data_IF_136628683122
#
_entry.id   IF_136628683122
#
_cell.length_a   1.000
_cell.length_b   1.000
_cell.length_c   1.000
_cell.angle_alpha   90.00
_cell.angle_beta   90.00
_cell.angle_gamma   90.00
#
_symmetry.space_group_name_H-M   'P 1'
#
loop_
_entity.id
_entity.type
_entity.pdbx_description
1 polymer ?
#
# COMPACT_ATOMS: atom_id res chain seq x y z
N UNK A 1 5.60 -0.13 -13.84
CA UNK A 1 4.93 -0.90 -13.22
C UNK A 1 3.93 -0.99 -12.88
N UNK A 2 2.34 -1.76 -12.91
CA UNK A 2 1.09 -1.33 -12.63
C UNK A 2 1.10 -2.31 -11.41
N UNK A 3 0.54 -1.57 -10.30
CA UNK A 3 0.01 -2.23 -9.00
C UNK A 3 -1.47 -1.89 -8.63
N UNK A 4 -1.97 -3.03 -8.22
CA UNK A 4 -3.71 -2.70 -7.52
C UNK A 4 -3.61 -2.38 -5.99
N UNK A 5 -3.80 -1.44 -5.61
CA UNK A 5 -3.81 -0.90 -4.51
C UNK A 5 -4.89 -1.69 -3.83
N UNK A 6 -5.27 -1.77 -2.45
CA UNK A 6 -6.63 -1.57 -1.76
C UNK A 6 -6.13 -1.32 -0.27
N UNK A 7 -6.47 -0.63 0.01
CA UNK A 7 -6.53 0.08 1.84
C UNK A 7 -7.68 -0.06 2.39
N UNK A 8 -7.34 -0.59 3.81
CA UNK A 8 -8.94 -1.11 4.54
C UNK A 8 -8.63 -0.01 5.74
N UNK A 9 -9.70 -0.36 6.52
CA UNK A 9 -10.18 0.04 7.94
C UNK A 9 -9.95 1.53 8.33
N UNK A 10 -10.02 2.40 7.24
CA UNK A 10 -10.30 3.50 7.52
C UNK A 10 -8.77 4.49 6.53
N UNK A 11 -7.76 4.03 6.24
CA UNK A 11 -6.18 3.99 5.44
C UNK A 11 -7.15 4.51 3.76
N UNK A 12 -6.52 5.33 3.58
CA UNK A 12 -6.39 6.24 2.14
C UNK A 12 -5.51 6.67 2.08
N UNK A 13 -5.14 6.56 0.55
CA UNK A 13 -3.86 7.56 0.12
C UNK A 13 -4.06 9.03 0.41
N UNK A 14 -2.77 9.25 0.54
CA UNK A 14 -2.77 10.62 2.06
C UNK A 14 -1.80 11.56 0.61
N UNK A 15 -1.17 11.03 -0.55
CA UNK A 15 -0.18 11.98 -1.01
C UNK A 15 -1.25 12.80 -1.82
N UNK A 16 -0.76 14.05 -1.60
CA UNK A 16 -1.55 14.94 -2.84
C UNK A 16 -1.37 15.25 -4.24
N UNK A 17 -0.01 14.78 -4.36
CA UNK A 17 0.58 14.77 -5.65
C UNK A 17 0.33 13.58 -6.85
N UNK A 18 -0.56 12.59 -5.87
CA UNK A 18 -1.23 11.28 -6.16
C UNK A 18 -2.25 11.48 -7.44
N UNK A 19 -2.75 10.89 -8.41
CA UNK A 19 -4.44 10.99 -8.26
C UNK A 19 -5.13 9.91 -7.53
N UNK A 20 -4.47 8.91 -6.48
CA UNK A 20 -5.31 8.31 -5.52
C UNK A 20 -5.45 8.80 -4.66
N UNK A 21 -5.20 10.70 -4.41
CA UNK A 21 -5.27 11.24 -3.23
C UNK A 21 -6.84 11.13 -2.59
N UNK A 22 -6.84 10.47 -1.06
CA UNK A 22 -8.33 10.57 -0.77
C UNK A 22 -9.25 8.87 -1.01
N UNK A 23 -8.62 8.24 -1.77
CA UNK A 23 -9.12 6.87 -2.14
C UNK A 23 -8.57 5.47 -1.47
N UNK A 24 -9.34 4.54 -1.66
CA UNK A 24 -9.05 3.59 -1.01
C UNK A 24 -8.49 2.28 -2.16
N UNK A 25 -9.12 2.45 -2.57
CA UNK A 25 -8.68 1.12 -3.84
C UNK A 25 -8.49 1.77 -5.35
N UNK A 26 -7.05 1.47 -5.96
CA UNK A 26 -6.70 2.37 -6.99
C UNK A 26 -5.87 1.37 -7.74
N UNK A 27 -5.55 1.63 -9.00
CA UNK A 27 -4.07 1.05 -9.72
C UNK A 27 -3.31 2.30 -9.19
N UNK A 28 -2.29 2.17 -9.68
CA UNK A 28 -0.92 2.92 -9.62
C UNK A 28 0.25 2.58 -10.25
N UNK A 29 0.54 3.11 -11.21
CA UNK A 29 2.59 3.29 -12.37
C UNK A 29 2.95 3.85 -10.78
N UNK A 30 3.92 2.45 -10.60
CA UNK A 30 5.41 2.71 -9.47
C UNK A 30 6.73 2.56 -10.38
N UNK A 31 8.19 2.79 -10.17
CA UNK A 31 9.25 2.26 -10.56
C UNK A 31 9.12 0.87 -10.43
N UNK A 32 9.80 0.14 -10.96
CA UNK A 32 10.44 -1.02 -10.83
C UNK A 32 11.38 -1.14 -9.68
N UNK A 33 10.93 -2.70 -9.30
CA UNK A 33 12.16 -2.79 -8.01
C UNK A 33 11.40 -2.05 -6.30
N UNK A 34 10.05 -1.24 -6.63
CA UNK A 34 9.78 -0.51 -5.77
C UNK A 34 9.26 -1.65 -4.58
N UNK A 35 9.72 -1.87 -3.17
CA UNK A 35 9.42 -2.40 -2.33
C UNK A 35 8.18 -1.79 -1.24
N UNK A 36 7.48 -2.60 -0.57
CA UNK A 36 6.22 -2.38 0.51
C UNK A 36 6.84 -0.94 1.55
N UNK A 37 7.77 -1.08 1.55
CA UNK A 37 8.09 0.56 2.40
C UNK A 37 8.65 1.79 1.65
N UNK A 38 8.55 1.68 0.03
CA UNK A 38 8.71 2.55 -0.79
C UNK A 38 7.98 3.13 -1.47
N UNK A 39 6.23 1.79 -1.44
CA UNK A 39 5.47 1.96 -1.80
C UNK A 39 4.52 2.93 -0.62
N UNK A 40 4.37 2.69 0.32
CA UNK A 40 3.99 2.97 1.40
C UNK A 40 4.63 4.80 1.77
N UNK A 41 5.86 5.31 1.33
CA UNK A 41 6.21 6.43 1.43
C UNK A 41 5.48 6.77 0.52
N UNK A 42 5.49 6.64 -0.81
CA UNK A 42 5.12 7.17 -1.97
C UNK A 42 3.13 7.39 -1.80
N UNK A 43 2.33 6.13 -0.73
CA UNK A 43 1.01 6.95 -0.59
C UNK A 43 1.20 7.67 0.44
N UNK A 44 2.38 8.51 1.11
CA UNK A 44 2.10 9.37 2.46
C UNK A 44 1.65 8.32 3.53
N UNK A 45 1.73 7.12 3.96
CA UNK A 45 1.05 6.82 4.86
C UNK A 45 1.90 6.49 6.08
N UNK A 46 2.17 7.43 7.23
CA UNK A 46 3.11 7.53 8.19
C UNK A 46 3.57 6.32 8.52
N UNK A 47 5.19 6.31 9.04
CA UNK A 47 5.65 5.11 8.74
C UNK A 47 5.77 4.54 10.42
N UNK A 48 4.83 5.60 11.58
CA UNK A 48 4.62 4.87 12.77
C UNK A 48 3.94 4.10 12.80
N UNK A 49 2.54 4.03 11.96
CA UNK A 49 1.21 3.46 12.02
C UNK A 49 1.83 1.78 11.58
N UNK A 50 1.83 0.71 12.27
CA UNK A 50 2.07 -0.16 12.21
C UNK A 50 1.14 -0.96 11.02
N UNK A 51 1.63 -1.39 9.87
CA UNK A 51 0.90 -2.43 8.68
C UNK A 51 0.71 -3.38 8.92
N UNK A 52 -0.17 -4.69 8.38
CA UNK A 52 -0.16 -5.51 7.88
C UNK A 52 -0.23 -5.24 6.62
N UNK A 53 0.48 -6.30 5.39
CA UNK A 53 0.47 -5.74 4.12
C UNK A 53 0.53 -7.74 3.31
N UNK A 54 -0.31 -7.47 2.87
CA UNK A 54 -0.50 -8.82 1.99
C UNK A 54 -0.35 -8.42 0.24
N UNK A 55 0.64 -9.16 0.36
CA UNK A 55 1.02 -9.17 -1.64
C UNK A 55 -0.12 -10.37 -2.29
N UNK A 56 -1.07 -10.44 -3.12
CA UNK A 56 -1.63 -11.95 -3.79
C UNK A 56 -1.93 -12.58 -2.85
N UNK A 57 -2.54 -12.15 -1.32
CA UNK A 57 -3.43 -12.88 -0.40
C UNK A 57 -1.82 -13.63 0.02
N UNK A 58 -0.78 -13.56 0.27
CA UNK A 58 0.32 -14.13 0.80
C UNK A 58 0.95 -12.42 2.16
N UNK A 59 1.34 -12.80 3.04
CA UNK A 59 1.75 -11.56 4.02
C UNK A 59 3.28 -11.46 3.69
N UNK A 60 3.70 -10.25 3.62
CA UNK A 60 5.23 -9.87 3.09
C UNK A 60 5.85 -8.90 3.61
N UNK A 61 6.85 -8.29 4.37
CA UNK A 61 7.75 -7.47 5.14
C UNK A 61 7.68 -6.52 4.11
N UNK A 62 8.28 -5.82 4.79
CA UNK A 62 8.45 -4.20 3.90
C UNK A 62 9.31 -4.66 3.05
N UNK A 63 10.10 -4.75 2.99
CA UNK A 63 11.15 -4.99 2.30
C UNK A 63 11.13 -5.75 1.23
N UNK A 64 10.01 -6.45 1.25
CA UNK A 64 9.70 -6.75 -0.30
C UNK A 64 9.73 -6.64 -1.47
N UNK A 65 10.26 -6.51 -2.59
CA UNK A 65 10.05 -6.18 -3.98
C UNK A 65 8.85 -6.31 -4.44
N UNK A 66 7.79 -5.86 -4.52
CA UNK A 66 6.86 -5.52 -5.72
C UNK A 66 7.01 -5.64 -7.21
N UNK A 67 6.09 -6.63 -7.72
CA UNK A 67 6.17 -6.95 -9.07
C UNK A 67 5.20 -6.83 -9.87
N UNK A 68 5.30 -5.98 -11.15
CA UNK A 68 3.93 -6.43 -12.02
C UNK A 68 2.58 -6.66 -11.94
N UNK A 69 1.34 -5.95 -12.29
CA UNK A 69 0.28 -6.76 -11.59
C UNK A 69 0.11 -7.64 -10.54
N UNK A 70 0.86 -7.08 -8.92
CA UNK A 70 0.57 -7.81 -8.07
C UNK A 70 -1.04 -6.77 -7.37
N UNK A 71 -0.87 -7.97 -6.74
CA UNK A 71 -1.91 -7.03 -5.69
C UNK A 71 -1.78 -6.45 -4.23
N UNK A 72 -1.80 -5.31 -3.78
CA UNK A 72 -1.13 -4.97 -2.12
C UNK A 72 -2.46 -4.64 -1.76
N UNK A 73 -2.72 -5.49 -0.45
CA UNK A 73 -3.39 -4.99 0.19
C UNK A 73 -2.95 -4.48 1.61
N UNK A 74 -3.46 -3.30 2.17
CA UNK A 74 -2.59 -2.77 3.40
C UNK A 74 -3.73 -2.80 4.69
N UNK A 75 -3.82 -2.60 5.78
CA UNK A 75 -4.60 -2.43 6.90
C UNK A 75 -3.54 -2.29 8.28
N UNK A 76 -4.21 -1.23 8.94
CA UNK A 76 -3.73 -0.78 10.35
C UNK A 76 -4.17 -2.05 10.78
N UNK A 77 -3.66 -1.29 12.31
CA UNK A 77 -4.49 -2.18 13.56
C UNK A 77 -5.47 -1.60 13.59
N UNK A 78 -6.13 -3.07 13.60
CA UNK A 78 -7.91 -3.09 13.60
C UNK A 78 -8.25 -3.05 15.29
N UNK A 79 -8.39 -2.29 16.03
CA UNK A 79 -9.23 -2.07 17.12
C UNK A 79 -10.16 -2.95 17.61
N UNK A 80 -10.29 -4.48 17.23
CA UNK A 80 -11.21 -4.58 17.68
C UNK A 80 -11.58 -4.70 19.65
N UNK A 81 -12.79 -4.80 20.15
CA UNK A 81 -13.04 -5.18 21.06
C UNK A 81 -12.81 -6.75 21.99
#
# INVERSE_FOLDING_TARGET
>A
MELDIALFAGLRCANPDLPCCGETGFRLEVPSGTTIRALRDMLGIDPAIPLLVMVNNHHEPEESVLRADDRVAMFPPIGGG
#
